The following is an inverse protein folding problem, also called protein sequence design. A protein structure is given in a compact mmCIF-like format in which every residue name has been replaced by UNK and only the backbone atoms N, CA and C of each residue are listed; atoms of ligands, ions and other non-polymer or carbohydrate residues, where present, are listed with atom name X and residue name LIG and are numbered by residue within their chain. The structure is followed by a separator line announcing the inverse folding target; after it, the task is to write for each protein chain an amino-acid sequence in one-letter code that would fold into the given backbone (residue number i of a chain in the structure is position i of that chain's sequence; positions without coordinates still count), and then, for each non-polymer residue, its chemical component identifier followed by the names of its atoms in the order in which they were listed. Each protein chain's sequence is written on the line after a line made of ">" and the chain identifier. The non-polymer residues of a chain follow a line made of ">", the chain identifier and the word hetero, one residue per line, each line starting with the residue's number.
data_IF_443070500208
#
_entry.id   IF_443070500208
#
_cell.length_a   1.000
_cell.length_b   1.000
_cell.length_c   1.000
_cell.angle_alpha   90.00
_cell.angle_beta   90.00
_cell.angle_gamma   90.00
#
_symmetry.space_group_name_H-M   'P 1'
#
loop_
_entity.id
_entity.type
_entity.pdbx_description
1 polymer ?
#
# COMPACT_ATOMS: atom_id res chain seq x y z
N UNK A 1 -11.58 27.14 -21.49
CA UNK A 1 -10.83 25.80 -21.16
C UNK A 1 -11.91 25.08 -20.30
N UNK A 2 -12.36 24.06 -20.43
CA UNK A 2 -13.76 22.84 -20.77
C UNK A 2 -13.73 22.58 -19.13
N UNK A 3 -12.68 23.34 -18.01
CA UNK A 3 -12.92 22.66 -16.66
C UNK A 3 -13.47 23.13 -15.93
N UNK A 4 -13.61 24.82 -15.73
CA UNK A 4 -14.36 25.64 -15.02
C UNK A 4 -15.77 25.09 -15.11
N UNK A 5 -16.22 25.49 -16.50
CA UNK A 5 -17.73 24.68 -16.46
C UNK A 5 -18.05 23.17 -16.16
N UNK A 6 -17.15 22.68 -16.48
CA UNK A 6 -17.51 21.34 -15.64
C UNK A 6 -17.84 21.19 -13.94
N UNK A 7 -16.73 22.23 -13.47
CA UNK A 7 -16.78 21.72 -12.19
C UNK A 7 -17.86 22.86 -11.65
N UNK A 8 -18.47 23.66 -12.38
CA UNK A 8 -19.52 24.60 -12.38
C UNK A 8 -21.00 23.31 -11.92
N UNK A 9 -21.17 22.76 -13.40
CA UNK A 9 -21.98 21.97 -13.52
C UNK A 9 -22.11 20.95 -12.47
N UNK A 10 -20.69 20.44 -11.27
CA UNK A 10 -20.87 19.27 -10.88
C UNK A 10 -21.48 19.70 -9.68
N UNK A 11 -20.86 20.88 -9.30
CA UNK A 11 -21.34 21.76 -8.54
C UNK A 11 -22.90 22.08 -8.12
N UNK A 12 -23.59 22.60 -9.45
CA UNK A 12 -24.60 22.86 -9.52
C UNK A 12 -25.74 21.59 -9.42
N UNK A 13 -25.12 20.73 -9.62
CA UNK A 13 -25.86 18.92 -9.69
C UNK A 13 -25.64 18.43 -8.46
N UNK A 14 -24.95 19.35 -7.10
CA UNK A 14 -24.22 18.13 -5.95
C UNK A 14 -23.86 17.08 -6.28
N UNK A 15 -23.11 16.87 -7.43
CA UNK A 15 -22.09 15.50 -7.71
C UNK A 15 -21.01 15.77 -6.79
N UNK A 16 -20.61 14.80 -5.75
CA UNK A 16 -19.59 14.72 -5.12
C UNK A 16 -18.12 14.54 -5.84
N UNK A 17 -17.16 15.58 -5.43
CA UNK A 17 -16.10 15.07 -5.98
C UNK A 17 -14.89 14.86 -4.67
N UNK A 18 -14.38 14.03 -4.79
CA UNK A 18 -14.23 12.15 -5.54
C UNK A 18 -15.03 11.08 -5.28
N UNK A 19 -15.98 11.46 -4.57
CA UNK A 19 -16.40 10.37 -4.55
C UNK A 19 -17.79 9.68 -5.25
N UNK A 20 -18.13 10.55 -6.03
CA UNK A 20 -18.88 10.33 -7.12
C UNK A 20 -18.54 10.27 -8.85
N UNK A 21 -17.57 11.11 -8.71
CA UNK A 21 -16.80 11.55 -9.91
C UNK A 21 -15.25 11.81 -9.57
N UNK A 22 -14.51 11.40 -10.29
CA UNK A 22 -12.80 11.80 -10.10
C UNK A 22 -12.89 12.42 -11.21
N UNK A 23 -12.05 13.99 -11.06
CA UNK A 23 -12.04 14.91 -12.61
C UNK A 23 -10.20 15.18 -12.30
N UNK A 24 -9.74 14.96 -13.58
CA UNK A 24 -8.20 15.01 -13.68
C UNK A 24 -8.43 16.41 -14.77
N UNK A 25 -7.67 17.09 -15.17
CA UNK A 25 -7.27 18.15 -15.78
C UNK A 25 -5.85 18.04 -16.53
N UNK A 26 -6.03 18.23 -17.83
CA UNK A 26 -5.26 18.08 -19.15
C UNK A 26 -3.75 19.31 -18.93
N UNK A 27 -4.33 20.02 -18.15
CA UNK A 27 -3.14 21.45 -17.33
C UNK A 27 -3.40 21.45 -15.73
N UNK A 28 -2.18 21.50 -15.43
CA UNK A 28 -1.64 21.75 -13.69
C UNK A 28 -1.65 23.69 -14.06
N UNK A 29 -3.13 24.36 -13.07
CA UNK A 29 -2.63 26.06 -12.72
C UNK A 29 -2.33 26.10 -11.77
N UNK A 30 -1.95 27.47 -11.43
CA UNK A 30 -1.68 28.13 -10.57
C UNK A 30 -2.78 27.93 -9.37
N UNK A 31 -3.80 28.19 -9.33
CA UNK A 31 -4.91 27.72 -8.96
C UNK A 31 -5.64 26.50 -8.51
N UNK A 32 -5.11 25.84 -9.43
CA UNK A 32 -5.62 24.18 -8.68
C UNK A 32 -5.32 23.62 -7.60
N UNK A 33 -4.20 23.91 -6.85
CA UNK A 33 -4.63 23.09 -5.40
C UNK A 33 -5.15 24.30 -4.75
N UNK A 34 -5.72 25.31 -5.51
CA UNK A 34 -6.72 25.87 -3.92
C UNK A 34 -8.19 26.02 -4.58
N UNK A 35 -8.78 25.09 -5.15
CA UNK A 35 -9.84 24.61 -5.09
C UNK A 35 -10.21 23.63 -3.94
N UNK A 36 -11.44 22.96 -3.61
CA UNK A 36 -12.14 22.24 -2.82
C UNK A 36 -12.67 21.09 -3.36
N UNK A 37 -12.22 19.84 -3.98
CA UNK A 37 -11.30 19.10 -3.62
C UNK A 37 -10.27 19.98 -4.49
N UNK A 38 -8.90 20.01 -3.87
CA UNK A 38 -7.80 20.09 -4.54
C UNK A 38 -7.60 19.43 -6.08
N UNK A 39 -7.40 20.05 -7.02
CA UNK A 39 -7.29 19.43 -8.48
C UNK A 39 -6.17 18.42 -9.23
N UNK A 40 -6.30 17.24 -9.24
CA UNK A 40 -5.70 16.33 -9.39
C UNK A 40 -5.61 17.20 -11.01
N UNK A 41 -4.20 17.06 -11.61
CA UNK A 41 -3.64 17.43 -12.57
C UNK A 41 -2.14 17.19 -13.42
N UNK A 42 -2.41 17.27 -14.93
CA UNK A 42 -1.03 16.60 -15.65
C UNK A 42 -0.72 17.70 -16.10
N UNK A 43 0.81 17.45 -15.34
CA UNK A 43 1.49 19.18 -15.68
C UNK A 43 1.96 18.86 -16.92
N UNK A 44 2.23 19.39 -17.89
CA UNK A 44 2.72 19.39 -19.20
C UNK A 44 4.32 20.23 -18.94
N UNK A 45 4.84 20.86 -18.16
CA UNK A 45 5.84 21.93 -17.97
C UNK A 45 6.28 22.41 -19.10
N UNK A 46 5.17 23.39 -19.18
CA UNK A 46 4.89 24.83 -19.73
C UNK A 46 6.05 25.39 -19.71
N UNK A 47 6.61 26.47 -18.50
CA UNK A 47 7.81 26.91 -18.38
C UNK A 47 9.54 26.25 -19.46
N UNK A 48 9.33 24.63 -18.71
CA UNK A 48 10.66 24.06 -19.19
C UNK A 48 10.52 23.75 -21.29
N UNK A 49 9.05 23.47 -21.37
CA UNK A 49 8.77 23.47 -23.06
C UNK A 49 9.30 24.90 -23.82
N UNK A 50 8.95 26.17 -23.01
CA UNK A 50 9.30 27.32 -23.70
C UNK A 50 10.78 27.85 -23.90
N UNK A 51 11.21 26.97 -22.66
CA UNK A 51 12.85 26.95 -22.48
C UNK A 51 13.44 26.79 -23.47
N UNK A 52 13.12 25.20 -23.81
CA UNK A 52 13.87 24.54 -24.77
C UNK A 52 13.68 24.78 -26.29
N UNK A 53 12.25 25.03 -26.65
CA UNK A 53 11.89 26.34 -27.56
C UNK A 53 13.09 27.36 -28.36
N UNK A 54 12.88 28.56 -27.10
CA UNK A 54 13.95 29.54 -27.43
C UNK A 54 15.55 28.52 -27.30
N UNK A 55 15.52 27.79 -26.43
CA UNK A 55 17.36 27.15 -26.94
C UNK A 55 17.50 27.14 -28.12
N UNK A 56 16.19 26.03 -28.69
CA UNK A 56 16.39 25.94 -29.96
C UNK A 56 16.00 26.71 -30.89
N UNK A 57 15.96 27.35 -30.98
CA UNK A 57 15.61 28.72 -32.03
C UNK A 57 16.94 29.42 -32.00
N UNK A 58 17.60 29.89 -30.71
CA UNK A 58 18.56 30.29 -30.55
C UNK A 58 19.98 29.79 -31.34
N UNK A 59 20.16 28.50 -31.11
CA UNK A 59 21.01 27.71 -31.92
C UNK A 59 20.79 27.67 -33.37
N UNK A 60 19.46 27.71 -34.09
CA UNK A 60 19.13 27.81 -35.47
C UNK A 60 20.11 29.27 -36.06
N UNK A 61 19.23 30.31 -35.33
CA UNK A 61 19.82 31.88 -35.50
C UNK A 61 21.68 31.68 -35.51
N UNK A 62 22.35 31.18 -34.30
CA UNK A 62 23.48 30.51 -34.39
C UNK A 62 24.14 30.27 -35.22
N UNK A 63 23.46 29.63 -36.40
CA UNK A 63 24.27 28.88 -37.63
C UNK A 63 24.51 27.18 -37.14
N UNK A 64 24.11 26.97 -35.96
CA UNK A 64 24.12 25.40 -35.50
C UNK A 64 23.39 24.53 -36.83
N UNK A 65 23.88 23.70 -37.06
CA UNK A 65 23.02 23.30 -38.30
C UNK A 65 22.89 21.53 -37.55
N UNK A 66 21.68 21.74 -36.71
CA UNK A 66 21.07 20.56 -35.86
C UNK A 66 20.22 19.89 -37.23
N UNK A 67 20.54 18.17 -36.90
CA UNK A 67 19.20 17.29 -36.99
C UNK A 67 17.81 17.84 -36.64
N UNK A 68 16.95 17.49 -37.85
CA UNK A 68 15.58 17.95 -37.27
C UNK A 68 15.30 17.02 -36.26
N UNK A 69 15.21 17.29 -34.93
CA UNK A 69 15.26 16.62 -33.70
C UNK A 69 13.45 17.49 -33.26
N UNK A 70 12.78 16.76 -32.64
CA UNK A 70 11.39 16.70 -31.98
C UNK A 70 11.69 16.40 -30.50
N UNK A 71 12.24 16.75 -29.33
CA UNK A 71 12.07 16.78 -28.33
C UNK A 71 10.72 16.25 -27.92
N UNK A 72 11.28 15.24 -27.04
CA UNK A 72 9.69 14.97 -25.98
C UNK A 72 10.23 15.30 -24.35
N UNK A 73 9.24 16.02 -23.94
CA UNK A 73 9.31 16.05 -22.59
C UNK A 73 8.22 15.12 -22.02
N UNK A 74 8.24 14.57 -21.08
CA UNK A 74 7.67 13.51 -19.97
C UNK A 74 6.81 14.63 -19.25
N UNK A 75 5.29 14.16 -19.26
CA UNK A 75 4.99 14.81 -18.57
C UNK A 75 4.49 14.11 -17.21
N UNK A 76 4.21 14.84 -15.61
CA UNK A 76 4.44 14.92 -14.62
C UNK A 76 2.29 15.10 -14.03
N UNK A 77 2.28 13.75 -13.16
CA UNK A 77 0.59 13.49 -13.04
C UNK A 77 1.04 14.27 -11.62
N UNK A 78 0.55 15.40 -11.50
CA UNK A 78 0.12 15.88 -9.61
C UNK A 78 -1.21 15.30 -9.34
N UNK A 79 -1.14 14.23 -8.72
CA UNK A 79 -2.25 13.62 -7.84
C UNK A 79 -2.67 14.55 -6.55
N UNK A 80 -4.05 14.79 -6.59
CA UNK A 80 -4.40 15.94 -5.23
C UNK A 80 -5.93 15.19 -5.01
N UNK A 81 -7.08 16.07 -4.19
CA UNK A 81 -8.13 15.56 -3.30
C UNK A 81 -8.88 15.57 -4.76
N UNK A 82 -8.74 15.77 -5.93
CA UNK A 82 -10.58 15.45 -6.76
C UNK A 82 -10.43 14.36 -7.58
N UNK A 83 -8.96 13.10 -6.93
CA UNK A 83 -9.21 11.82 -7.53
C UNK A 83 -9.61 10.85 -6.48
N UNK A 84 -10.68 9.92 -6.36
CA UNK A 84 -9.98 8.69 -5.23
C UNK A 84 -9.18 7.88 -5.90
N UNK A 85 -8.53 7.46 -5.13
CA UNK A 85 -7.56 6.44 -5.43
C UNK A 85 -8.97 5.30 -5.83
N UNK A 86 -9.35 4.69 -6.29
CA UNK A 86 -10.30 3.85 -6.80
C UNK A 86 -9.39 2.59 -6.28
N UNK A 87 -9.30 1.87 -5.16
CA UNK A 87 -9.03 1.09 -5.14
C UNK A 87 -9.04 -0.63 -5.90
N UNK A 88 -7.79 -0.81 -6.68
CA UNK A 88 -8.18 -1.79 -7.55
C UNK A 88 -8.03 -3.46 -7.52
N UNK A 89 -8.61 -3.97 -7.35
CA UNK A 89 -8.23 -5.37 -7.49
C UNK A 89 -7.02 -5.81 -8.08
N UNK A 90 -6.07 -6.85 -7.64
CA UNK A 90 -4.89 -7.84 -8.74
C UNK A 90 -5.24 -8.10 -10.69
N UNK A 91 -6.87 -7.70 -10.93
CA UNK A 91 -7.28 -7.95 -12.38
C UNK A 91 -7.50 -6.94 -12.79
N UNK A 92 -7.71 -5.32 -11.90
CA UNK A 92 -7.80 -4.46 -12.18
C UNK A 92 -9.60 -3.91 -11.92
N UNK A 93 -10.37 -4.87 -11.32
CA UNK A 93 -11.57 -4.89 -10.32
C UNK A 93 -11.72 -3.69 -9.97
N UNK A 94 -13.03 -2.22 -10.09
CA UNK A 94 -12.84 -1.75 -9.11
C UNK A 94 -13.30 -2.16 -7.63
N UNK A 95 -12.65 -1.72 -6.73
CA UNK A 95 -12.69 -2.34 -5.30
C UNK A 95 -14.03 -1.50 -4.73
N UNK A 96 -15.29 -2.45 -3.65
CA UNK A 96 -16.15 -1.40 -3.67
C UNK A 96 -15.74 -1.25 -2.21
N UNK A 97 -16.93 -0.70 -1.27
CA UNK A 97 -16.61 -0.09 -0.23
C UNK A 97 -17.33 -1.03 0.76
N UNK A 98 -16.72 -1.11 2.03
CA UNK A 98 -17.47 -2.32 3.43
C UNK A 98 -18.92 -1.88 3.36
N UNK A 99 -19.58 -1.05 3.25
CA UNK A 99 -20.92 -0.78 3.33
C UNK A 99 -22.04 -1.19 2.54
N UNK A 100 -21.71 -1.54 1.49
CA UNK A 100 -21.82 -2.55 0.06
C UNK A 100 -22.22 -3.65 0.86
N UNK A 101 -21.92 -4.54 1.71
CA UNK A 101 -21.49 -5.73 1.87
C UNK A 101 -22.42 -5.87 3.92
N UNK A 102 -23.24 -4.71 3.78
CA UNK A 102 -24.04 -4.92 5.09
C UNK A 102 -24.92 -5.66 4.80
N UNK A 103 -25.15 -7.15 5.88
CA UNK A 103 -26.30 -7.35 5.95
C UNK A 103 -27.36 -6.95 6.20
N UNK A 104 -28.51 -7.46 5.79
CA UNK A 104 -30.09 -7.15 6.52
C UNK A 104 -30.38 -8.23 7.38
N UNK A 105 -31.08 -7.89 8.78
CA UNK A 105 -31.21 -8.70 9.50
C UNK A 105 -32.29 -10.20 9.11
N UNK A 106 -32.64 -10.15 7.92
CA UNK A 106 -33.66 -11.59 7.59
C UNK A 106 -32.07 -12.16 6.96
N UNK A 107 -31.16 -11.27 6.30
CA UNK A 107 -29.93 -12.31 5.72
C UNK A 107 -29.37 -13.10 6.84
N UNK A 108 -28.79 -12.27 8.03
CA UNK A 108 -28.16 -12.66 8.87
C UNK A 108 -29.12 -13.76 9.22
N UNK A 109 -30.44 -13.70 9.30
CA UNK A 109 -31.40 -14.94 10.12
C UNK A 109 -31.11 -16.42 9.04
N UNK A 110 -31.22 -16.01 8.47
CA UNK A 110 -30.68 -16.81 7.05
C UNK A 110 -29.09 -17.69 7.39
N UNK A 111 -28.38 -17.11 7.64
CA UNK A 111 -27.31 -17.60 7.66
C UNK A 111 -26.84 -18.31 9.18
N UNK A 112 -27.99 -17.99 10.02
CA UNK A 112 -27.69 -18.49 11.21
C UNK A 112 -28.78 -20.10 10.70
N UNK A 113 -29.58 -20.05 10.14
CA UNK A 113 -30.17 -21.30 10.27
C UNK A 113 -29.30 -21.98 9.44
N UNK A 114 -28.74 -21.88 8.98
CA UNK A 114 -27.57 -23.01 8.25
C UNK A 114 -26.38 -23.31 8.69
N UNK A 115 -25.95 -23.01 9.79
CA UNK A 115 -24.64 -23.92 10.77
C UNK A 115 -23.91 -23.65 10.08
N UNK A 116 -23.41 -22.82 9.38
CA UNK A 116 -21.94 -23.34 8.57
C UNK A 116 -21.04 -23.20 9.45
N UNK A 117 -19.84 -23.78 8.72
CA UNK A 117 -18.60 -24.44 9.10
C UNK A 117 -17.34 -23.01 8.72
N UNK A 118 -16.37 -22.89 9.20
CA UNK A 118 -15.19 -21.60 8.77
C UNK A 118 -14.23 -22.16 9.32
N UNK A 119 -13.19 -22.17 8.61
CA UNK A 119 -11.40 -22.14 8.80
C UNK A 119 -10.95 -20.79 8.68
N UNK A 120 -10.00 -20.55 9.38
CA UNK A 120 -8.97 -19.05 9.52
C UNK A 120 -7.39 -19.73 9.19
N UNK A 121 -7.10 -19.40 7.99
CA UNK A 121 -5.16 -19.41 7.72
C UNK A 121 -4.90 -17.99 7.49
N UNK A 122 -4.21 -18.13 9.24
CA UNK A 122 -2.76 -16.95 8.91
C UNK A 122 -1.61 -17.17 8.72
N UNK A 123 -1.04 -16.46 8.04
CA UNK A 123 0.23 -16.19 7.32
C UNK A 123 1.26 -16.22 8.76
N UNK A 124 1.10 -15.36 9.82
CA UNK A 124 1.36 -15.24 10.83
C UNK A 124 0.93 -14.60 11.80
N UNK A 125 0.32 -15.35 13.62
CA UNK A 125 -0.59 -14.66 14.40
C UNK A 125 0.87 -13.85 15.35
N UNK A 126 0.37 -12.96 16.60
CA UNK A 126 0.91 -12.85 17.88
C UNK A 126 1.14 -10.95 17.07
N UNK A 127 1.07 -10.36 16.38
CA UNK A 127 1.22 -8.88 16.41
C UNK A 127 -0.52 -7.99 16.34
N UNK A 128 -0.41 -7.15 16.53
CA UNK A 128 -2.06 -6.50 17.00
C UNK A 128 -2.67 -6.42 15.67
N UNK A 129 -2.47 -6.24 14.76
CA UNK A 129 -2.99 -5.92 12.98
C UNK A 129 -3.59 -7.53 13.23
N UNK A 130 -2.75 -8.72 13.32
CA UNK A 130 -3.61 -9.89 12.96
C UNK A 130 -4.76 -10.43 14.24
N UNK A 131 -4.44 -9.40 15.38
CA UNK A 131 -5.26 -10.00 16.54
C UNK A 131 -6.65 -9.25 16.75
N UNK A 132 -6.36 -7.97 16.08
CA UNK A 132 -7.44 -7.25 15.46
C UNK A 132 -8.64 -7.87 14.35
N UNK A 133 -8.12 -8.54 13.66
CA UNK A 133 -8.86 -9.23 12.12
C UNK A 133 -9.50 -10.32 12.90
N UNK A 134 -8.49 -11.10 13.56
CA UNK A 134 -8.99 -12.25 14.14
C UNK A 134 -10.01 -12.21 15.39
N UNK A 135 -9.93 -10.94 16.16
CA UNK A 135 -11.17 -10.69 17.03
C UNK A 135 -12.29 -10.06 16.35
N UNK A 136 -11.64 -9.30 15.08
CA UNK A 136 -13.20 -8.77 14.30
C UNK A 136 -13.73 -10.24 13.46
N UNK A 137 -13.27 -11.01 12.61
CA UNK A 137 -13.72 -11.69 12.48
C UNK A 137 -14.40 -13.24 13.12
N UNK A 138 -13.87 -13.60 14.56
CA UNK A 138 -14.11 -14.42 15.60
C UNK A 138 -16.04 -13.95 16.09
N UNK A 139 -15.37 -12.40 16.25
CA UNK A 139 -16.91 -11.69 17.11
C UNK A 139 -17.89 -11.87 16.04
N UNK A 140 -18.03 -11.99 14.47
CA UNK A 140 -18.88 -11.94 13.44
C UNK A 140 -19.24 -13.26 13.52
N UNK A 141 -18.40 -14.04 13.34
CA UNK A 141 -18.99 -15.65 13.04
C UNK A 141 -19.38 -15.96 14.70
N UNK A 142 -19.72 -15.56 15.52
CA UNK A 142 -20.17 -15.53 16.81
C UNK A 142 -21.56 -15.15 16.60
N UNK A 143 -21.54 -14.03 16.23
CA UNK A 143 -23.20 -12.78 15.85
C UNK A 143 -23.95 -13.78 15.01
N UNK A 144 -22.94 -14.57 14.22
CA UNK A 144 -23.66 -15.16 12.92
C UNK A 144 -24.31 -17.04 13.05
N UNK A 145 -23.80 -17.23 14.12
CA UNK A 145 -23.55 -18.93 14.70
C UNK A 145 -22.81 -19.96 14.13
N UNK A 146 -21.59 -19.48 12.89
CA UNK A 146 -20.84 -19.93 12.06
C UNK A 146 -19.78 -20.48 13.27
N UNK A 147 -20.00 -22.04 13.20
CA UNK A 147 -18.71 -22.78 13.87
C UNK A 147 -16.72 -22.35 13.40
N UNK A 148 -16.12 -21.94 13.85
CA UNK A 148 -14.75 -21.58 13.52
C UNK A 148 -14.27 -23.53 13.87
N UNK A 149 -14.08 -24.69 12.87
CA UNK A 149 -13.49 -25.25 13.18
C UNK A 149 -11.47 -25.79 13.28
N UNK A 150 -11.39 -24.88 12.48
CA UNK A 150 -9.68 -24.68 12.26
C UNK A 150 -9.28 -23.09 12.26
N UNK A 151 -7.89 -22.71 12.98
CA UNK A 151 -7.52 -21.47 13.07
C UNK A 151 -5.90 -21.88 12.74
N UNK A 152 -5.20 -21.37 11.87
CA UNK A 152 -3.71 -22.03 11.65
C UNK A 152 -3.18 -20.60 11.62
N UNK A 153 -1.76 -21.40 12.37
CA UNK A 153 -0.59 -19.51 11.97
C UNK A 153 0.31 -20.20 11.42
N UNK A 154 0.97 -19.93 10.13
CA UNK A 154 2.24 -20.43 9.36
C UNK A 154 3.62 -19.72 9.70
N UNK A 155 3.61 -18.56 11.06
CA UNK A 155 4.24 -18.35 11.46
C UNK A 155 5.59 -17.66 10.15
N UNK A 156 4.80 -17.20 9.45
CA UNK A 156 5.57 -16.59 7.70
C UNK A 156 6.25 -17.56 7.61
N UNK A 157 5.85 -18.83 7.35
CA UNK A 157 6.18 -20.35 6.40
C UNK A 157 5.37 -21.23 5.34
N UNK A 158 5.70 -20.76 4.00
CA UNK A 158 4.55 -21.04 2.84
C UNK A 158 4.91 -22.52 3.10
N UNK A 159 5.76 -23.26 3.30
CA UNK A 159 5.68 -24.84 3.74
C UNK A 159 4.53 -25.43 4.80
N UNK A 160 5.00 -24.46 5.87
CA UNK A 160 3.60 -24.87 7.29
C UNK A 160 2.32 -24.61 6.39
N UNK A 161 2.06 -23.13 5.69
CA UNK A 161 0.50 -23.00 5.92
C UNK A 161 0.26 -23.82 4.52
N UNK A 162 1.19 -24.23 3.26
CA UNK A 162 0.57 -25.50 2.72
C UNK A 162 0.26 -26.79 2.99
N UNK A 163 0.90 -27.45 4.33
CA UNK A 163 0.58 -28.51 5.08
C UNK A 163 -0.75 -28.22 5.75
N UNK A 164 -0.58 -26.89 6.76
CA UNK A 164 -2.23 -26.54 7.17
C UNK A 164 -3.58 -26.39 6.07
N UNK A 165 -3.41 -25.44 4.86
CA UNK A 165 -4.81 -25.55 4.00
C UNK A 165 -5.18 -26.79 3.47
N UNK A 166 -4.08 -27.75 3.37
CA UNK A 166 -4.35 -29.46 2.90
C UNK A 166 -5.37 -30.28 4.30
N UNK A 167 -4.26 -29.74 5.43
CA UNK A 167 -5.50 -30.43 6.40
C UNK A 167 -6.73 -29.52 6.93
N UNK A 168 -7.00 -27.96 6.54
CA UNK A 168 -8.15 -27.67 6.15
C UNK A 168 -9.20 -28.31 5.42
N UNK A 169 -8.59 -28.55 4.13
CA UNK A 169 -9.18 -29.10 2.82
C UNK A 169 -9.81 -30.42 3.31
N UNK A 170 -9.36 -31.19 4.25
CA UNK A 170 -9.54 -32.48 4.91
C UNK A 170 -11.14 -32.37 5.82
N UNK A 171 -10.94 -30.89 6.53
CA UNK A 171 -12.15 -30.91 7.23
C UNK A 171 -13.35 -30.27 6.21
N UNK A 172 -13.07 -29.83 5.46
CA UNK A 172 -14.21 -29.64 4.36
C UNK A 172 -15.37 -28.52 4.78
N UNK A 173 -14.35 -27.43 5.55
CA UNK A 173 -15.21 -26.10 6.00
C UNK A 173 -16.03 -25.21 4.40
N UNK A 174 -17.38 -25.22 5.02
CA UNK A 174 -18.16 -23.85 3.88
C UNK A 174 -17.31 -23.00 3.60
N UNK A 175 -16.73 -22.29 4.76
CA UNK A 175 -15.20 -21.18 4.47
C UNK A 175 -14.40 -21.31 4.93
N UNK A 176 -13.75 -20.70 3.80
CA UNK A 176 -12.35 -20.61 4.35
C UNK A 176 -11.95 -18.60 4.03
N UNK A 177 -11.49 -18.70 5.60
CA UNK A 177 -10.48 -16.52 5.51
C UNK A 177 -8.96 -16.98 5.70
N UNK A 178 -8.41 -16.65 4.29
CA UNK A 178 -7.09 -16.99 4.60
C UNK A 178 -6.53 -15.41 4.48
N UNK A 179 -4.77 -15.77 5.08
CA UNK A 179 -3.85 -14.04 4.51
C UNK A 179 -2.88 -14.63 4.09
N UNK A 180 -2.33 -15.58 2.66
CA UNK A 180 -1.36 -15.75 2.23
C UNK A 180 -0.10 -15.28 2.99
N UNK A 181 0.51 -16.28 3.24
CA UNK A 181 2.16 -16.12 3.28
C UNK A 181 2.89 -15.40 2.38
N UNK A 182 2.76 -15.69 1.25
CA UNK A 182 3.22 -15.43 -0.11
C UNK A 182 2.08 -15.60 -1.58
N UNK A 183 2.99 -15.34 -2.97
CA UNK A 183 2.22 -15.00 -3.83
C UNK A 183 2.21 -16.70 -4.53
N UNK A 184 3.65 -16.88 -4.49
CA UNK A 184 3.80 -18.09 -5.07
C UNK A 184 4.39 -19.61 -4.40
N UNK A 185 5.14 -19.44 -3.62
CA UNK A 185 5.09 -21.05 -2.84
C UNK A 185 3.84 -21.07 -2.32
N UNK A 186 2.78 -20.18 -2.15
CA UNK A 186 1.51 -20.72 -1.71
C UNK A 186 0.41 -21.37 -2.77
N UNK A 187 1.07 -20.95 -4.10
CA UNK A 187 0.05 -21.27 -5.17
C UNK A 187 -0.47 -22.63 -4.78
N UNK A 188 -0.09 -23.54 -5.38
CA UNK A 188 -0.43 -24.79 -5.50
C UNK A 188 -1.40 -24.64 -4.51
N UNK A 189 -1.23 -24.67 -2.99
CA UNK A 189 -2.39 -25.01 -1.77
C UNK A 189 -3.32 -24.36 -2.10
N UNK A 190 -3.26 -23.36 -2.56
CA UNK A 190 -4.68 -22.55 -2.71
C UNK A 190 -5.23 -22.65 -4.03
N UNK A 191 -4.79 -23.19 -5.21
CA UNK A 191 -5.22 -23.88 -6.22
C UNK A 191 -6.17 -25.13 -5.57
N UNK A 192 -5.45 -26.15 -4.99
CA UNK A 192 -6.35 -26.99 -4.96
C UNK A 192 -7.37 -26.42 -3.31
N UNK A 193 -7.49 -25.48 -2.77
CA UNK A 193 -8.60 -24.84 -1.79
C UNK A 193 -9.86 -24.68 -2.92
N UNK A 194 -9.52 -23.66 -3.86
CA UNK A 194 -10.45 -23.29 -4.91
C UNK A 194 -11.17 -24.43 -5.85
N UNK A 195 -10.11 -25.73 -5.96
CA UNK A 195 -11.07 -26.89 -6.35
C UNK A 195 -11.74 -27.66 -5.59
N UNK A 196 -12.17 -27.21 -4.62
CA UNK A 196 -12.82 -27.79 -3.44
C UNK A 196 -14.02 -27.15 -3.34
N UNK A 197 -15.22 -27.45 -2.74
CA UNK A 197 -16.25 -26.50 -2.30
C UNK A 197 -16.41 -25.54 -1.26
N UNK A 198 -15.28 -25.67 -0.57
CA UNK A 198 -14.73 -24.83 0.41
C UNK A 198 -14.86 -23.11 -0.24
N UNK A 199 -15.74 -21.95 0.08
CA UNK A 199 -15.92 -20.46 -0.34
C UNK A 199 -14.26 -19.43 0.36
N UNK A 200 -13.93 -19.39 -0.68
CA UNK A 200 -12.22 -18.93 -0.12
C UNK A 200 -12.69 -16.77 -0.12
N UNK A 201 -12.15 -16.47 1.11
CA UNK A 201 -11.92 -15.35 1.02
C UNK A 201 -10.64 -14.52 1.74
N UNK A 202 -9.85 -14.46 0.90
CA UNK A 202 -8.88 -13.93 0.41
C UNK A 202 -8.11 -12.14 1.49
N UNK A 203 -7.09 -11.97 2.15
CA UNK A 203 -7.15 -10.66 2.83
C UNK A 203 -5.56 -10.39 2.17
N UNK A 204 -5.50 -9.15 1.64
CA UNK A 204 -3.83 -8.87 1.22
C UNK A 204 -3.74 -9.66 0.05
N UNK A 205 -3.31 -10.64 0.18
CA UNK A 205 -2.47 -11.12 -1.14
C UNK A 205 -3.64 -12.42 -1.73
N UNK A 206 -3.09 -12.07 -3.36
CA UNK A 206 -3.85 -13.28 -3.73
C UNK A 206 -3.06 -14.61 -4.57
N UNK A 207 -3.01 -15.46 -4.03
CA UNK A 207 -2.04 -16.34 -4.84
C UNK A 207 -1.62 -16.94 -6.66
N UNK A 208 -0.22 -16.47 -6.83
CA UNK A 208 -0.57 -17.09 -8.36
C UNK A 208 -1.21 -17.79 -9.01
N UNK A 209 -1.37 -18.09 -10.19
CA UNK A 209 -2.45 -18.80 -10.77
C UNK A 209 -3.74 -18.90 -10.31
N UNK A 210 -4.23 -18.06 -9.26
CA UNK A 210 -5.67 -18.21 -9.02
C UNK A 210 -6.42 -16.48 -9.83
N UNK A 211 -7.44 -17.14 -10.23
CA UNK A 211 -8.38 -16.35 -11.42
C UNK A 211 -9.09 -15.22 -10.56
N UNK A 212 -9.67 -14.54 -11.53
CA UNK A 212 -10.98 -13.58 -10.88
C UNK A 212 -12.18 -14.93 -11.19
N UNK A 213 -13.12 -14.94 -10.19
CA UNK A 213 -13.95 -15.82 -9.95
C UNK A 213 -13.95 -17.03 -8.78
N UNK A 214 -12.37 -17.54 -8.77
CA UNK A 214 -11.63 -18.31 -7.83
C UNK A 214 -12.26 -18.46 -6.40
N UNK A 215 -12.05 -17.18 -6.22
CA UNK A 215 -12.65 -16.64 -4.86
C UNK A 215 -13.89 -16.13 -4.64
N UNK A 216 -14.45 -15.87 -3.01
CA UNK A 216 -15.73 -14.78 -3.08
C UNK A 216 -14.91 -13.60 -2.96
N UNK A 217 -13.92 -12.94 -2.26
CA UNK A 217 -13.28 -11.67 -2.03
C UNK A 217 -11.76 -11.37 -1.88
N UNK A 218 -11.43 -10.77 -2.08
CA UNK A 218 -10.57 -10.50 -1.43
C UNK A 218 -10.60 -9.03 -0.93
N UNK A 219 -10.01 -9.05 0.43
CA UNK A 219 -10.21 -7.64 1.42
C UNK A 219 -8.79 -7.20 1.72
N UNK A 220 -8.37 -5.88 1.11
CA UNK A 220 -7.10 -5.08 1.43
C UNK A 220 -7.42 -3.55 1.69
N UNK A 221 -6.34 -3.15 2.00
CA UNK A 221 -6.40 -2.15 2.03
C UNK A 221 -5.59 -1.29 0.74
N UNK A 222 -5.86 -0.63 0.64
CA UNK A 222 -5.05 0.41 -0.62
C UNK A 222 -3.52 0.13 -0.86
N UNK A 223 -2.74 -0.74 -0.67
CA UNK A 223 -1.08 -0.14 -0.11
C UNK A 223 -0.54 0.49 -1.22
N UNK A 224 -0.79 1.09 -2.11
CA UNK A 224 -0.17 2.12 -3.08
C UNK A 224 -1.11 3.45 -2.19
N UNK A 225 -1.82 3.49 -2.17
CA UNK A 225 -2.31 5.32 -1.22
C UNK A 225 -1.40 4.87 -0.15
N UNK A 226 -1.46 3.57 0.87
CA UNK A 226 -1.08 3.70 1.87
C UNK A 226 0.57 4.15 1.90
N UNK A 227 1.38 3.71 0.80
CA UNK A 227 2.85 3.86 0.45
C UNK A 227 3.09 5.26 0.21
N UNK A 228 2.44 5.74 -0.42
CA UNK A 228 2.57 7.58 -0.80
C UNK A 228 2.43 8.24 0.01
N UNK A 229 1.11 8.01 1.16
CA UNK A 229 0.69 9.04 2.59
C UNK A 229 2.19 8.38 2.88
N UNK A 230 2.75 7.46 3.37
CA UNK A 230 3.94 6.83 4.35
C UNK A 230 5.49 8.10 3.85
N UNK A 231 5.28 8.29 2.35
CA UNK A 231 6.32 8.88 1.46
C UNK A 231 6.09 9.98 1.77
N UNK A 232 4.99 10.71 1.96
CA UNK A 232 4.61 11.65 1.96
C UNK A 232 4.70 12.61 3.39
N UNK A 233 4.45 11.90 4.35
CA UNK A 233 4.88 11.83 5.63
C UNK A 233 6.52 12.25 6.33
N UNK A 234 7.01 11.20 5.47
CA UNK A 234 8.76 11.04 5.96
C UNK A 234 9.04 12.35 4.64
N UNK A 235 8.60 12.74 3.82
CA UNK A 235 9.41 13.56 2.96
C UNK A 235 9.11 15.14 3.26
N UNK A 236 7.94 15.23 3.62
CA UNK A 236 7.08 16.17 4.02
C UNK A 236 7.92 17.13 5.32
N UNK A 237 8.09 15.70 6.46
CA UNK A 237 8.95 15.69 7.78
C UNK A 237 10.11 16.52 7.30
N UNK A 238 10.96 15.42 6.50
CA UNK A 238 12.43 15.57 6.12
C UNK A 238 12.21 17.22 5.21
N UNK A 239 11.90 17.69 4.68
CA UNK A 239 11.93 18.69 4.34
C UNK A 239 11.81 20.24 5.15
N UNK A 240 10.59 19.91 5.87
CA UNK A 240 10.09 20.98 7.05
C UNK A 240 11.98 20.81 8.12
N UNK A 241 12.48 19.85 8.30
CA UNK A 241 13.86 20.15 8.90
C UNK A 241 14.68 20.11 8.13
N UNK A 242 15.26 20.44 7.19
CA UNK A 242 16.23 20.56 6.55
C UNK A 242 16.88 19.07 6.04
N UNK A 243 16.47 17.86 6.52
CA UNK A 243 17.03 17.23 6.15
C UNK A 243 17.56 16.63 4.71
N UNK A 244 18.41 15.63 4.78
CA UNK A 244 18.39 15.34 3.37
C UNK A 244 18.59 13.93 2.52
N UNK A 245 19.17 12.79 3.67
CA UNK A 245 19.59 11.57 3.78
C UNK A 245 18.71 10.49 4.50
N UNK A 246 17.95 9.57 3.52
CA UNK A 246 17.06 8.83 3.76
C UNK A 246 17.12 7.19 3.81
N UNK A 247 17.34 6.42 4.26
CA UNK A 247 17.59 4.87 4.40
C UNK A 247 15.84 4.72 4.65
N UNK A 248 15.83 3.22 3.57
CA UNK A 248 14.89 2.62 3.53
C UNK A 248 14.84 1.05 3.92
N UNK A 249 13.90 0.56 4.85
CA UNK A 249 13.77 -0.86 5.64
C UNK A 249 12.94 -1.36 5.33
N UNK A 250 12.82 -2.52 3.98
CA UNK A 250 11.87 -3.60 3.31
C UNK A 250 12.48 -4.87 3.40
N UNK A 251 11.11 -5.59 3.41
CA UNK A 251 10.96 -7.30 3.64
C UNK A 251 12.08 -7.22 2.06
N UNK A 252 12.88 -8.28 2.13
CA UNK A 252 13.51 -9.14 0.61
C UNK A 252 13.22 -9.59 0.22
N UNK A 253 11.83 -10.76 0.80
CA UNK A 253 10.86 -11.41 -0.46
C UNK A 253 9.79 -10.39 -1.51
N UNK A 254 10.23 -10.55 -2.24
CA UNK A 254 9.59 -9.92 -3.37
C UNK A 254 8.12 -10.41 -3.88
N UNK A 255 7.95 -11.53 -3.08
CA UNK A 255 6.21 -11.92 -2.94
C UNK A 255 5.11 -11.99 -2.19
N UNK A 256 5.78 -10.86 -1.11
CA UNK A 256 5.05 -9.74 -0.15
C UNK A 256 4.36 -8.99 -0.95
N UNK A 257 2.95 -9.22 -2.16
CA UNK A 257 2.88 -8.15 -3.17
C UNK A 257 2.33 -7.14 -2.26
N UNK A 258 1.50 -6.92 -1.40
CA UNK A 258 1.26 -5.90 -0.60
C UNK A 258 1.94 -5.05 -0.07
N UNK A 259 2.97 -5.59 0.78
CA UNK A 259 4.38 -4.59 1.84
C UNK A 259 5.51 -4.42 0.18
N UNK A 260 5.06 -4.89 -1.03
CA UNK A 260 5.78 -4.58 -2.08
C UNK A 260 5.54 -3.24 -2.72
N UNK A 261 4.10 -3.58 -2.61
CA UNK A 261 3.39 -2.30 -3.46
C UNK A 261 3.54 -1.06 -2.89
N UNK A 262 3.23 -0.62 -1.16
CA UNK A 262 3.80 0.11 -0.19
C UNK A 262 5.02 0.80 -0.33
N UNK A 263 5.65 -0.06 -0.26
CA UNK A 263 6.79 0.52 0.01
C UNK A 263 7.72 1.15 -1.74
N UNK A 264 7.53 0.51 -2.45
CA UNK A 264 7.64 1.40 -4.34
C UNK A 264 6.91 2.20 -4.16
N UNK A 265 5.67 2.35 -3.63
CA UNK A 265 5.12 3.97 -3.81
C UNK A 265 5.54 4.76 -2.70
N UNK A 266 5.91 4.37 -1.78
CA UNK A 266 6.56 5.49 -0.85
C UNK A 266 7.77 5.75 -1.13
N UNK A 267 8.99 4.88 -1.86
CA UNK A 267 10.21 5.47 -2.48
C UNK A 267 9.85 6.21 -3.54
N UNK A 268 8.89 6.15 -4.61
CA UNK A 268 8.91 6.58 -5.96
C UNK A 268 8.06 8.13 -5.28
N UNK A 269 7.47 8.29 -4.20
CA UNK A 269 6.80 9.39 -3.36
C UNK A 269 8.35 10.47 -3.67
N UNK A 270 9.51 9.70 -2.69
CA UNK A 270 10.27 10.74 -2.07
C UNK A 270 11.46 11.18 -3.96
N UNK A 271 11.31 9.66 -4.22
CA UNK A 271 12.33 10.06 -5.42
C UNK A 271 11.65 11.04 -6.50
N UNK A 272 10.53 11.18 -6.58
CA UNK A 272 9.98 11.76 -7.43
C UNK A 272 9.45 13.44 -7.17
N UNK A 273 8.95 13.32 -5.92
CA UNK A 273 7.99 14.44 -5.36
C UNK A 273 9.19 15.53 -4.01
N UNK A 274 10.30 14.50 -4.19
CA UNK A 274 11.15 15.26 -3.38
C UNK A 274 12.45 14.97 -3.40
N UNK A 275 12.95 15.71 -4.86
CA UNK A 275 14.01 15.66 -5.20
C UNK A 275 15.50 16.20 -4.53
N UNK A 276 15.17 16.74 -3.37
CA UNK A 276 16.54 17.12 -2.27
C UNK A 276 16.45 16.44 -1.38
N UNK A 277 16.06 15.16 -1.22
CA UNK A 277 16.04 13.91 -0.14
C UNK A 277 16.58 13.15 -1.22
N UNK A 278 18.01 12.49 -0.55
CA UNK A 278 18.35 11.33 -1.21
C UNK A 278 18.48 9.88 -0.74
N UNK A 279 17.96 8.74 -1.21
CA UNK A 279 17.79 7.63 -0.55
C UNK A 279 19.59 7.04 -0.67
N UNK A 280 20.23 7.07 0.63
CA UNK A 280 21.45 6.58 0.59
C UNK A 280 21.47 5.29 0.58
N UNK A 281 20.99 4.52 1.07
CA UNK A 281 20.43 3.01 0.89
C UNK A 281 19.53 2.06 1.71
N UNK A 282 19.49 0.58 1.15
CA UNK A 282 18.33 -0.06 1.61
C UNK A 282 18.82 -1.36 2.55
N UNK A 283 17.97 -1.53 3.65
CA UNK A 283 17.98 -2.55 4.50
C UNK A 283 17.16 -3.42 3.96
N UNK A 284 17.14 -4.72 3.69
CA UNK A 284 16.72 -6.12 3.19
C UNK A 284 16.46 -6.59 4.36
N UNK A 285 15.61 -7.69 4.83
CA UNK A 285 15.11 -8.45 6.26
C UNK A 285 14.64 -9.54 5.26
N UNK A 286 14.87 -10.68 5.95
CA UNK A 286 13.91 -11.95 5.62
C UNK A 286 12.84 -12.21 6.93
N UNK A 287 13.94 -11.35 8.11
CA UNK A 287 13.12 -11.85 9.81
C UNK A 287 13.16 -10.13 10.49
N UNK A 288 12.37 -9.89 11.33
CA UNK A 288 12.57 -9.00 12.06
C UNK A 288 13.57 -8.92 12.93
N UNK A 289 13.75 -10.05 13.68
CA UNK A 289 15.45 -10.23 14.15
C UNK A 289 16.41 -9.71 13.73
N UNK A 290 16.35 -9.60 12.49
CA UNK A 290 17.75 -9.53 11.80
C UNK A 290 18.31 -7.80 11.93
N UNK A 291 16.96 -7.26 11.92
CA UNK A 291 16.76 -5.70 11.42
C UNK A 291 17.67 -4.71 12.23
N UNK A 292 17.61 -5.27 13.21
CA UNK A 292 18.11 -4.21 14.58
C UNK A 292 19.89 -4.72 14.49
N UNK A 293 20.45 -5.82 13.64
CA UNK A 293 21.91 -5.73 13.60
C UNK A 293 22.39 -5.04 12.11
N UNK A 294 21.03 -5.52 11.26
CA UNK A 294 21.34 -4.84 9.75
C UNK A 294 21.38 -3.41 9.83
N UNK A 295 20.39 -2.80 10.64
CA UNK A 295 20.34 -1.30 11.12
C UNK A 295 21.66 -0.72 11.91
N UNK A 296 22.32 -1.30 12.14
CA UNK A 296 23.57 -0.98 13.09
C UNK A 296 24.76 -0.95 12.18
N UNK A 297 24.84 -1.91 11.64
CA UNK A 297 25.77 -1.69 10.17
C UNK A 297 25.78 -0.58 9.16
N UNK A 298 23.86 -0.66 9.48
CA UNK A 298 23.61 0.38 7.89
C UNK A 298 24.25 2.01 8.71
N UNK A 299 23.84 2.03 9.71
CA UNK A 299 24.27 3.39 10.12
C UNK A 299 25.37 4.15 10.09
N UNK A 300 26.69 2.48 10.50
CA UNK A 300 28.05 2.70 10.66
C UNK A 300 28.83 3.11 8.91
N UNK A 301 27.98 2.78 8.37
CA UNK A 301 28.62 3.05 6.89
C UNK A 301 27.79 3.96 6.12
N UNK A 302 26.74 4.53 6.50
CA UNK A 302 26.02 5.68 6.09
C UNK A 302 25.61 6.95 7.43
N UNK A 303 26.73 7.23 7.89
CA UNK A 303 26.36 7.95 9.36
C UNK A 303 25.96 9.05 8.92
N UNK A 304 25.59 9.79 7.66
CA UNK A 304 24.48 10.79 6.98
C UNK A 304 23.31 10.38 7.07
N UNK A 305 23.09 9.43 7.63
CA UNK A 305 21.34 8.99 7.37
C UNK A 305 20.72 9.60 8.57
N UNK A 306 19.70 10.89 8.30
CA UNK A 306 18.81 11.46 9.05
C UNK A 306 17.28 10.99 9.02
N UNK A 307 16.96 9.84 8.82
CA UNK A 307 15.63 10.00 8.25
C UNK A 307 15.54 7.85 8.05
N UNK A 308 14.62 6.84 8.67
CA UNK A 308 14.19 5.79 7.76
C UNK A 308 12.77 5.48 7.40
N UNK A 309 12.42 5.27 6.48
CA UNK A 309 11.43 4.75 5.79
C UNK A 309 11.16 3.44 6.27
N UNK A 310 10.11 2.45 6.76
CA UNK A 310 10.45 1.26 7.63
C UNK A 310 8.93 0.58 6.94
N UNK A 311 8.56 -0.96 6.53
CA UNK A 311 7.32 -1.08 5.63
C UNK A 311 6.38 -1.33 6.74
N UNK A 312 6.87 -2.00 8.17
CA UNK A 312 5.46 -2.17 9.27
C UNK A 312 6.41 -1.59 10.60
N UNK A 313 5.49 -1.68 11.77
CA UNK A 313 5.87 -1.63 13.23
C UNK A 313 6.90 -2.73 13.95
N UNK A 314 6.90 -4.00 13.28
CA UNK A 314 7.97 -4.82 13.44
C UNK A 314 9.06 -4.11 13.74
N UNK A 315 9.34 -4.73 11.72
CA UNK A 315 10.70 -3.68 11.87
C UNK A 315 11.33 -2.22 12.38
N UNK A 316 10.26 -1.55 12.59
CA UNK A 316 10.16 -0.17 13.02
C UNK A 316 10.82 -0.47 14.30
N UNK A 317 10.59 -0.76 15.41
CA UNK A 317 10.85 -1.02 16.70
C UNK A 317 12.42 -1.68 16.67
N UNK A 318 12.76 -2.35 15.95
CA UNK A 318 14.20 -2.87 15.65
C UNK A 318 15.45 -1.99 15.56
N UNK A 319 14.72 -1.03 14.05
CA UNK A 319 15.30 0.14 13.73
C UNK A 319 15.63 1.27 14.93
N UNK A 320 14.30 1.59 15.35
CA UNK A 320 14.45 2.52 17.24
C UNK A 320 15.65 1.66 17.76
N UNK A 321 15.69 0.63 18.46
CA UNK A 321 16.45 -0.04 19.14
C UNK A 321 17.69 0.45 18.75
N UNK A 322 17.83 -0.10 17.03
CA UNK A 322 19.08 0.17 16.82
C UNK A 322 20.25 1.51 16.86
N UNK A 323 18.72 2.60 16.48
CA UNK A 323 19.67 4.09 16.92
C UNK A 323 19.35 4.35 18.19
N UNK A 324 18.43 3.63 19.56
CA UNK A 324 18.83 4.04 20.81
C UNK A 324 20.56 3.67 21.43
N UNK A 325 20.77 2.70 21.14
CA UNK A 325 21.71 1.83 21.38
C UNK A 325 23.29 2.77 20.88
N UNK A 326 22.84 2.93 19.67
CA UNK A 326 24.08 4.13 18.90
C UNK A 326 24.01 5.53 19.38
N UNK A 327 22.69 6.08 19.93
CA UNK A 327 22.79 7.23 20.54
C UNK A 327 22.44 8.09 19.37
N UNK A 328 21.76 7.58 18.42
CA UNK A 328 21.35 8.22 16.95
C UNK A 328 20.07 8.44 17.22
N UNK A 329 19.61 9.41 18.61
CA UNK A 329 17.77 10.03 18.39
C UNK A 329 17.23 10.77 17.33
N UNK A 330 18.42 11.56 16.80
CA UNK A 330 18.16 12.29 15.95
C UNK A 330 17.46 11.93 14.60
N UNK A 331 17.77 10.52 14.43
CA UNK A 331 17.23 10.44 12.86
C UNK A 331 15.48 9.89 13.20
N UNK A 332 14.70 10.18 12.96
CA UNK A 332 13.70 10.38 11.99
C UNK A 332 12.96 8.81 11.84
N UNK A 333 12.08 8.13 11.76
CA UNK A 333 11.26 6.97 11.68
C UNK A 333 10.17 6.83 11.16
N UNK A 334 9.75 6.61 10.04
CA UNK A 334 8.36 6.85 9.17
C UNK A 334 8.10 5.32 9.40
N UNK A 335 6.73 4.98 9.64
CA UNK A 335 6.26 3.48 9.58
C UNK A 335 4.97 3.21 9.41
N UNK A 336 4.36 2.26 8.40
CA UNK A 336 2.50 1.56 8.74
C UNK A 336 2.62 1.04 10.11
N UNK A 337 1.31 1.05 10.66
CA UNK A 337 0.90 -0.06 11.38
C UNK A 337 1.14 1.01 12.53
N UNK A 338 0.30 0.80 13.92
CA UNK A 338 0.29 1.25 15.09
C UNK A 338 0.60 0.24 16.46
N UNK A 339 1.31 -0.35 16.21
CA UNK A 339 1.50 -0.89 17.49
C UNK A 339 1.44 0.05 18.79
N UNK A 340 1.03 -0.91 20.00
CA UNK A 340 1.33 0.19 21.36
C UNK A 340 2.84 0.61 21.76
N UNK A 341 3.91 -0.60 21.34
CA UNK A 341 5.14 -0.15 21.58
C UNK A 341 5.52 1.45 20.54
N UNK A 342 5.41 1.03 19.26
CA UNK A 342 4.95 2.64 18.17
C UNK A 342 4.80 3.80 19.12
N UNK A 343 3.21 3.31 19.30
CA UNK A 343 2.53 4.52 20.06
C UNK A 343 3.28 5.42 21.52
N UNK A 344 4.13 4.54 22.10
CA UNK A 344 4.61 5.12 23.20
C UNK A 344 6.26 5.10 22.97
N UNK A 345 6.30 4.87 21.85
CA UNK A 345 7.68 5.89 21.53
C UNK A 345 7.29 6.87 20.84
N UNK A 346 6.42 7.24 20.12
CA UNK A 346 6.21 8.47 19.33
C UNK A 346 5.82 9.52 20.60
N UNK A 347 5.45 9.49 21.97
CA UNK A 347 5.10 9.94 22.81
C UNK A 347 5.81 10.59 23.75
N UNK A 348 7.22 10.31 23.54
CA UNK A 348 8.37 10.48 24.07
C UNK A 348 9.32 11.96 22.97
#
# INVERSE_FOLDING_TARGET
>A
FPIMPLLKYLHAHNIVIPKEISVISLNDFDWSPLLAPELTCIDRQPPVCSALAFKTLMKRIQGEEAEYRQPTLPVRLNVRNSTCGIGRGPFGEKAESAEVLELSELEKEQIRSRHYTAAISFHYMGKAWMQLIEKGIKKIFEDLEISIIAVTDAHFEAPMQCRQLESIRFLSPDLLIAVPVDTRETAEAFQKVVQSETKLVLITNIPDGIARGDYVSCVSVNEYSHGRNMGHGLGKYMVRHGMKYAGIVRHGNQHFYATRQRDNAAEQVLSEEFPEIQICGEIHFQSESEVYKKTKEFVRHHSEVEAFYVSWDGPALEVLRALTELDRMDVAVVTGDLDHSIALNMAK
#
